data_IF_359207913925
#
_entry.id   IF_359207913925
#
_cell.length_a   1.000
_cell.length_b   1.000
_cell.length_c   1.000
_cell.angle_alpha   90.00
_cell.angle_beta   90.00
_cell.angle_gamma   90.00
#
_symmetry.space_group_name_H-M   'P 1'
#
loop_
_entity.id
_entity.type
_entity.pdbx_description
1 polymer ?
#
# COMPACT_ATOMS: atom_id res chain seq x y z
N UNK A 1 -13.43 3.26 1.31
CA UNK A 1 -12.03 2.05 1.75
C UNK A 1 -12.39 1.51 0.29
N UNK A 2 -13.58 1.08 -0.91
CA UNK A 2 -12.96 1.12 -1.90
C UNK A 2 -11.75 1.76 -2.81
N UNK A 3 -11.96 3.42 -2.61
CA UNK A 3 -11.15 4.14 -3.31
C UNK A 3 -9.64 3.43 -2.81
N UNK A 4 -9.52 3.59 -1.48
CA UNK A 4 -8.31 3.16 -0.51
C UNK A 4 -7.47 1.75 -1.09
N UNK A 5 -8.41 0.75 -1.40
CA UNK A 5 -7.64 -0.66 -1.57
C UNK A 5 -7.75 -0.48 -3.30
N UNK A 6 -8.41 0.61 -3.91
CA UNK A 6 -8.23 0.71 -5.50
C UNK A 6 -6.67 1.30 -5.96
N UNK A 7 -6.27 1.99 -4.78
CA UNK A 7 -4.75 2.69 -4.59
C UNK A 7 -3.95 1.66 -4.44
N UNK A 8 -4.21 0.97 -3.14
CA UNK A 8 -2.87 -0.18 -3.25
C UNK A 8 -2.46 -1.23 -4.00
N UNK A 9 -4.00 -1.15 -4.65
CA UNK A 9 -3.93 -2.50 -5.81
C UNK A 9 -3.46 -1.86 -7.09
N UNK A 10 -3.74 -0.95 -7.28
CA UNK A 10 -3.06 -0.35 -8.61
C UNK A 10 -1.67 0.41 -8.58
N UNK A 11 -0.73 0.79 -7.11
CA UNK A 11 0.43 0.96 -7.09
C UNK A 11 0.95 -0.74 -6.62
N UNK A 12 0.73 -1.27 -6.46
CA UNK A 12 1.00 -2.77 -6.51
C UNK A 12 0.98 -3.51 -7.78
N UNK A 13 -0.27 -3.41 -8.71
CA UNK A 13 0.06 -4.05 -10.07
C UNK A 13 1.24 -3.13 -10.93
N UNK A 14 1.31 -1.94 -10.66
CA UNK A 14 1.95 -1.18 -11.61
C UNK A 14 3.44 -1.57 -11.66
N UNK A 15 4.06 -1.97 -9.88
CA UNK A 15 4.83 -2.42 -9.51
C UNK A 15 5.70 -3.62 -9.73
N UNK A 16 4.37 -4.51 -9.59
CA UNK A 16 4.84 -5.95 -9.68
C UNK A 16 4.91 -6.68 -11.36
N UNK A 17 4.36 -5.35 -11.89
CA UNK A 17 4.22 -5.48 -13.56
C UNK A 17 6.14 -5.17 -13.79
N UNK A 18 6.68 -4.71 -12.87
CA UNK A 18 7.73 -3.99 -13.20
C UNK A 18 8.76 -4.92 -12.84
N UNK A 19 8.50 -5.66 -11.41
CA UNK A 19 9.92 -6.41 -10.64
C UNK A 19 10.55 -7.39 -11.74
N UNK A 20 9.90 -8.41 -12.32
CA UNK A 20 10.44 -9.01 -13.17
C UNK A 20 11.12 -8.74 -14.43
N UNK A 21 11.20 -7.58 -15.11
CA UNK A 21 11.73 -6.81 -16.52
C UNK A 21 12.76 -6.16 -15.53
N UNK A 22 12.72 -5.65 -14.53
CA UNK A 22 13.89 -4.92 -13.66
C UNK A 22 14.81 -6.16 -13.24
N UNK A 23 14.32 -7.48 -12.54
CA UNK A 23 15.46 -8.25 -12.22
C UNK A 23 16.18 -8.85 -13.22
N UNK A 24 15.25 -9.20 -14.45
CA UNK A 24 16.17 -9.65 -15.72
C UNK A 24 17.26 -8.40 -16.22
N UNK A 25 16.78 -7.27 -16.50
CA UNK A 25 17.69 -6.51 -16.32
C UNK A 25 19.24 -6.27 -15.74
N UNK A 26 19.07 -6.42 -14.77
CA UNK A 26 20.12 -6.06 -13.34
C UNK A 26 20.68 -6.97 -13.22
N UNK A 27 20.02 -8.32 -12.52
CA UNK A 27 20.76 -9.72 -12.18
C UNK A 27 20.70 -10.95 -13.26
N UNK A 28 19.39 -11.06 -14.10
CA UNK A 28 18.83 -12.16 -14.88
C UNK A 28 18.08 -12.95 -14.73
N UNK A 29 17.44 -13.19 -15.67
CA UNK A 29 15.85 -13.82 -15.60
C UNK A 29 16.03 -15.29 -14.71
N UNK A 30 17.21 -16.12 -15.03
CA UNK A 30 17.51 -16.98 -14.82
C UNK A 30 17.57 -16.92 -12.75
N UNK A 31 17.78 -15.94 -12.34
CA UNK A 31 17.41 -15.72 -10.94
C UNK A 31 16.43 -15.68 -10.02
N UNK A 32 15.00 -15.32 -10.74
CA UNK A 32 13.93 -15.23 -10.35
C UNK A 32 13.51 -16.05 -9.44
N UNK A 33 13.36 -17.42 -9.61
CA UNK A 33 12.97 -18.74 -8.70
C UNK A 33 13.67 -18.28 -7.55
N UNK A 34 14.85 -18.34 -7.11
CA UNK A 34 15.82 -17.89 -6.00
C UNK A 34 14.96 -16.08 -5.19
N UNK A 35 15.34 -15.24 -6.30
CA UNK A 35 14.05 -14.20 -5.69
C UNK A 35 13.19 -14.25 -5.37
N UNK A 36 12.02 -15.23 -5.66
CA UNK A 36 10.78 -15.74 -5.20
C UNK A 36 11.09 -16.22 -3.65
N UNK A 37 11.45 -17.17 -3.23
CA UNK A 37 12.09 -17.86 -2.68
C UNK A 37 12.40 -16.69 -1.48
N UNK A 38 13.41 -15.79 -1.90
CA UNK A 38 13.99 -15.12 -0.58
C UNK A 38 13.18 -14.19 0.03
N UNK A 39 11.95 -13.67 -1.11
CA UNK A 39 10.60 -12.62 -0.96
C UNK A 39 9.82 -13.45 0.28
N UNK A 40 9.50 -14.58 0.74
CA UNK A 40 8.72 -15.38 0.72
C UNK A 40 9.75 -15.63 2.26
N UNK A 41 10.85 -15.60 2.22
CA UNK A 41 11.13 -15.90 3.33
C UNK A 41 11.62 -14.33 4.28
N UNK A 42 11.92 -13.37 3.29
CA UNK A 42 11.50 -11.99 4.46
C UNK A 42 10.45 -11.83 4.01
N UNK A 43 9.41 -12.08 3.90
CA UNK A 43 7.93 -11.51 4.21
C UNK A 43 7.60 -12.56 5.37
N UNK A 44 7.79 -13.18 5.64
CA UNK A 44 7.96 -13.90 6.97
C UNK A 44 8.39 -13.43 7.74
N UNK A 45 10.18 -12.67 8.26
CA UNK A 45 10.37 -12.31 9.10
C UNK A 45 9.47 -10.62 9.23
N UNK A 46 8.90 -10.29 7.87
CA UNK A 46 8.60 -9.08 8.16
C UNK A 46 6.96 -9.17 8.75
N UNK A 47 6.35 -10.06 8.68
CA UNK A 47 5.44 -10.34 9.22
C UNK A 47 5.28 -10.42 10.80
N UNK A 48 6.25 -11.17 10.97
CA UNK A 48 6.59 -11.14 12.54
C UNK A 48 6.84 -9.51 13.19
N UNK A 49 7.60 -8.79 12.42
CA UNK A 49 7.50 -7.79 13.15
C UNK A 49 6.40 -6.47 12.89
N UNK A 50 5.60 -7.36 11.38
CA UNK A 50 4.27 -6.35 11.87
C UNK A 50 3.33 -7.32 12.54
N UNK A 51 3.30 -8.29 13.10
CA UNK A 51 2.16 -8.59 14.01
C UNK A 51 3.03 -8.00 15.35
N UNK A 52 3.86 -7.84 15.90
CA UNK A 52 4.57 -6.97 17.40
C UNK A 52 4.25 -5.30 16.68
N UNK A 53 4.11 -4.93 15.39
CA UNK A 53 4.20 -3.65 15.42
C UNK A 53 2.23 -3.50 15.59
N UNK A 54 1.80 -4.29 15.38
CA UNK A 54 -0.27 -4.16 15.35
C UNK A 54 -0.15 -4.27 17.19
N UNK A 55 0.28 -4.92 18.45
CA UNK A 55 0.38 -4.65 19.27
C UNK A 55 0.58 -3.49 20.01
N UNK A 56 1.37 -2.78 19.41
CA UNK A 56 1.47 -1.28 19.70
C UNK A 56 0.91 -0.17 19.30
N UNK A 57 0.93 -0.02 17.93
CA UNK A 57 0.20 0.97 17.19
C UNK A 57 -1.21 0.80 17.16
N UNK A 58 -2.08 1.91 16.70
CA UNK A 58 -3.31 1.84 15.64
C UNK A 58 -2.74 1.66 14.50
N UNK A 59 -4.02 0.94 13.85
CA UNK A 59 -3.70 0.32 12.34
C UNK A 59 -3.98 1.70 11.79
N UNK A 60 -4.02 2.80 11.65
CA UNK A 60 -4.14 3.85 11.07
C UNK A 60 -2.90 4.67 11.59
N UNK A 61 -1.99 4.78 12.06
CA UNK A 61 -0.53 4.74 12.23
C UNK A 61 0.26 3.60 12.09
N UNK A 62 -0.23 2.03 11.72
CA UNK A 62 0.45 1.29 11.10
C UNK A 62 0.47 1.71 9.76
N UNK A 63 -0.77 2.02 8.72
CA UNK A 63 -0.86 2.37 7.57
C UNK A 63 0.09 3.28 6.85
N UNK A 64 0.08 4.86 7.96
CA UNK A 64 1.08 6.01 7.92
C UNK A 64 2.76 5.22 8.01
N UNK A 65 3.27 4.02 9.13
CA UNK A 65 4.31 3.79 9.08
C UNK A 65 4.61 2.76 7.84
N UNK A 66 3.76 2.06 7.34
CA UNK A 66 4.26 0.94 6.45
C UNK A 66 4.49 1.90 4.99
N UNK A 67 3.34 3.30 4.93
CA UNK A 67 3.34 3.49 3.54
C UNK A 67 4.09 4.19 3.51
N UNK A 68 5.16 4.75 4.45
CA UNK A 68 6.12 5.84 4.44
C UNK A 68 7.38 5.41 4.27
N UNK A 69 7.41 3.92 4.69
CA UNK A 69 8.82 2.85 4.34
C UNK A 69 9.15 2.35 3.13
N UNK A 70 7.54 1.89 2.85
CA UNK A 70 7.78 1.40 1.72
C UNK A 70 7.82 2.87 0.48
N UNK A 71 7.12 3.51 0.67
CA UNK A 71 7.33 4.72 -0.20
C UNK A 71 8.70 5.14 -0.46
N UNK A 72 9.22 5.72 1.14
CA UNK A 72 10.76 5.92 1.09
C UNK A 72 11.79 4.86 -0.17
N UNK A 73 11.34 3.66 0.04
CA UNK A 73 12.24 2.63 -0.43
C UNK A 73 12.08 2.77 -1.27
N UNK A 74 10.97 2.56 -2.15
CA UNK A 74 10.81 3.01 -3.97
C UNK A 74 11.08 4.01 -4.21
N UNK A 75 10.98 5.18 -3.91
CA UNK A 75 11.70 6.58 -4.56
C UNK A 75 13.27 6.20 -4.09
N UNK A 76 14.02 5.65 -3.52
CA UNK A 76 14.94 5.50 -3.20
C UNK A 76 15.81 4.37 -4.57
N UNK A 77 14.57 3.36 -4.88
CA UNK A 77 14.95 2.25 -6.22
C UNK A 77 14.65 3.26 -6.89
N UNK A 78 13.57 4.08 -7.47
CA UNK A 78 13.64 4.57 -8.79
C UNK A 78 15.05 5.56 -8.92
N UNK A 79 15.08 6.25 -7.72
CA UNK A 79 16.53 7.25 -8.09
C UNK A 79 17.84 6.37 -8.44
N UNK A 80 17.52 5.26 -7.90
CA UNK A 80 18.88 4.20 -8.40
C UNK A 80 18.68 3.57 -9.53
N UNK A 81 18.20 3.21 -10.18
CA UNK A 81 17.16 2.60 -11.30
C UNK A 81 17.35 3.71 -12.49
N UNK A 82 17.26 4.98 -12.43
CA UNK A 82 17.88 6.45 -13.41
C UNK A 82 19.27 6.49 -13.01
N UNK A 83 20.07 5.76 -12.34
CA UNK A 83 21.34 6.23 -12.31
C UNK A 83 22.13 5.35 -13.18
N UNK A 84 23.10 6.48 -14.47
CA UNK A 84 23.74 5.87 -15.28
C UNK A 84 24.43 4.48 -15.00
N UNK A 85 25.39 4.66 -14.27
CA UNK A 85 26.35 3.39 -14.02
C UNK A 85 25.90 2.40 -12.99
N UNK A 86 25.12 2.63 -12.08
CA UNK A 86 24.24 1.29 -11.53
C UNK A 86 23.02 1.07 -11.76
N UNK A 87 22.11 1.67 -12.71
CA UNK A 87 20.85 1.37 -12.87
C UNK A 87 20.22 0.71 -13.88
N UNK A 88 19.06 0.48 -14.66
CA UNK A 88 18.79 -0.10 -16.05
C UNK A 88 19.84 0.59 -17.35
N UNK A 89 20.13 1.65 -17.36
CA UNK A 89 20.98 2.40 -18.37
C UNK A 89 22.47 1.39 -18.25
N UNK A 90 22.93 1.24 -17.35
CA UNK A 90 24.31 0.56 -17.13
C UNK A 90 24.81 -0.23 -17.78
N UNK A 91 25.78 0.16 -19.00
CA UNK A 91 26.29 -1.15 -19.83
C UNK A 91 27.20 -2.58 -19.26
N UNK A 92 26.99 -2.73 -17.92
CA UNK A 92 27.32 -3.85 -17.25
C UNK A 92 26.37 -5.28 -17.44
N UNK A 93 26.57 -5.84 -17.63
CA UNK A 93 26.52 -7.45 -17.80
C UNK A 93 25.17 -7.86 -16.57
N UNK A 94 23.87 -8.05 -16.62
CA UNK A 94 23.25 -9.02 -15.63
C UNK A 94 23.81 -9.61 -14.99
N UNK A 95 24.13 -9.60 -13.73
CA UNK A 95 24.35 -10.39 -12.38
C UNK A 95 24.64 -10.57 -11.38
N UNK A 96 24.22 -11.88 -10.11
CA UNK A 96 23.70 -12.01 -8.81
C UNK A 96 25.00 -10.92 -7.92
N UNK A 97 25.88 -10.32 -8.32
CA UNK A 97 26.07 -9.16 -7.52
C UNK A 97 25.80 -8.16 -7.23
N UNK A 98 25.00 -7.37 -8.50
CA UNK A 98 23.88 -6.49 -8.31
C UNK A 98 22.64 -6.29 -7.66
N UNK A 99 22.88 -5.88 -6.38
CA UNK A 99 21.68 -5.88 -5.39
C UNK A 99 20.32 -5.13 -5.46
N UNK A 100 20.63 -4.19 -6.51
CA UNK A 100 19.17 -3.67 -6.24
C UNK A 100 18.31 -4.51 -7.37
N UNK A 101 18.28 -5.21 -8.30
CA UNK A 101 17.54 -5.84 -8.71
C UNK A 101 16.88 -6.94 -7.25
N UNK A 102 17.56 -7.51 -6.67
CA UNK A 102 17.47 -8.18 -5.47
C UNK A 102 16.23 -7.41 -4.53
N UNK A 103 16.54 -6.24 -4.50
CA UNK A 103 15.96 -5.24 -3.05
C UNK A 103 14.69 -4.76 -3.93
N UNK A 104 14.81 -4.65 -5.38
CA UNK A 104 13.63 -4.21 -5.83
C UNK A 104 12.75 -5.13 -5.58
N UNK A 105 13.12 -6.37 -6.19
CA UNK A 105 12.02 -7.39 -6.30
C UNK A 105 11.41 -7.89 -5.07
N UNK A 106 12.31 -8.15 -4.08
CA UNK A 106 11.73 -8.22 -2.52
C UNK A 106 10.63 -7.51 -1.86
N UNK A 107 11.33 -6.29 -2.17
CA UNK A 107 10.65 -4.83 -1.64
C UNK A 107 8.85 -4.51 -2.53
N UNK A 108 9.17 -5.32 -3.36
CA UNK A 108 7.74 -5.19 -4.15
C UNK A 108 6.82 -6.21 -3.49
N UNK A 109 7.48 -7.84 -3.54
CA UNK A 109 6.53 -8.84 -2.93
C UNK A 109 5.92 -8.30 -1.65
N UNK A 110 7.25 -8.06 -0.41
CA UNK A 110 6.61 -7.93 0.74
C UNK A 110 5.54 -6.57 0.75
N UNK A 111 5.79 -5.66 -0.12
CA UNK A 111 4.52 -4.39 0.16
C UNK A 111 3.28 -5.23 -0.06
N UNK A 112 3.14 -6.00 -1.48
CA UNK A 112 2.15 -6.27 -1.47
C UNK A 112 0.76 -7.24 -0.75
N UNK A 113 2.28 -8.01 0.28
CA UNK A 113 1.51 -8.87 1.11
C UNK A 113 1.02 -8.13 2.44
N UNK A 114 1.93 -7.27 2.62
CA UNK A 114 1.55 -6.35 3.81
C UNK A 114 0.28 -5.46 3.64
N UNK A 115 0.18 -4.92 2.84
CA UNK A 115 -0.76 -3.68 2.48
C UNK A 115 -1.95 -4.12 2.49
N UNK A 116 -2.29 -5.64 1.92
CA UNK A 116 -3.27 -5.85 1.72
C UNK A 116 -3.38 -6.48 2.80
N UNK A 117 -2.84 -7.08 3.53
CA UNK A 117 -3.20 -7.64 4.79
C UNK A 117 -3.83 -6.38 6.06
N UNK A 118 -2.94 -5.22 5.65
CA UNK A 118 -3.23 -4.12 6.98
C UNK A 118 -4.25 -3.57 6.28
N UNK A 119 -4.76 -3.57 5.05
CA UNK A 119 -6.35 -2.98 4.11
C UNK A 119 -7.32 -4.18 4.69
N UNK A 120 -7.31 -5.27 4.98
CA UNK A 120 -8.72 -5.85 5.70
C UNK A 120 -8.45 -5.96 6.87
N UNK A 121 -7.14 -6.13 7.62
CA UNK A 121 -7.09 -5.73 9.21
C UNK A 121 -7.84 -4.57 9.57
N UNK A 122 -7.59 -3.02 9.04
CA UNK A 122 -8.48 -2.24 9.10
C UNK A 122 -9.79 -2.23 8.39
N UNK A 123 -10.04 -2.65 7.40
CA UNK A 123 -11.58 -2.88 6.95
C UNK A 123 -12.20 -3.59 8.13
N UNK A 124 -12.09 -5.01 8.99
CA UNK A 124 -12.31 -5.25 9.30
C UNK A 124 -12.87 -4.69 10.68
N UNK A 125 -12.27 -3.71 11.17
CA UNK A 125 -11.67 -3.05 12.59
C UNK A 125 -12.70 -2.03 12.58
N UNK A 126 -13.49 -1.52 10.90
CA UNK A 126 -14.62 -0.50 11.30
C UNK A 126 -16.02 -0.83 10.48
N UNK A 127 -16.01 -1.85 9.66
CA UNK A 127 -17.11 -2.43 9.58
C UNK A 127 -17.77 -3.78 10.10
N UNK A 128 -18.96 -3.49 10.94
CA UNK A 128 -19.99 -4.44 11.03
C UNK A 128 -20.06 -5.32 9.93
N UNK A 129 -20.50 -6.57 10.48
CA UNK A 129 -20.54 -8.35 9.53
C UNK A 129 -21.54 -7.62 8.29
N UNK A 130 -22.68 -7.02 8.64
CA UNK A 130 -24.27 -6.79 7.67
C UNK A 130 -23.44 -6.10 6.81
N UNK A 131 -22.71 -4.95 7.38
CA UNK A 131 -22.09 -4.05 5.78
C UNK A 131 -20.86 -4.56 5.38
N UNK A 132 -20.03 -4.94 6.19
CA UNK A 132 -19.00 -5.98 4.89
C UNK A 132 -19.69 -6.79 4.20
N UNK A 133 -20.60 -7.79 4.32
CA UNK A 133 -21.19 -8.82 3.71
C UNK A 133 -21.69 -8.16 2.46
N UNK A 134 -22.18 -6.67 2.23
CA UNK A 134 -22.18 -6.24 1.26
C UNK A 134 -22.27 -5.09 0.28
N UNK A 135 -20.77 -4.78 1.13
CA UNK A 135 -19.74 -3.67 0.73
C UNK A 135 -18.39 -4.35 0.10
N UNK A 136 -18.22 -5.83 0.77
CA UNK A 136 -16.86 -6.64 -0.17
C UNK A 136 -16.81 -6.90 -1.01
N UNK A 137 -18.00 -7.38 -1.97
CA UNK A 137 -18.19 -7.74 -3.16
C UNK A 137 -17.60 -6.45 -4.18
N UNK A 138 -18.23 -4.99 -4.20
CA UNK A 138 -18.08 -3.44 -4.33
C UNK A 138 -16.71 -3.26 -4.10
N UNK A 139 -16.27 -3.32 -3.04
CA UNK A 139 -14.77 -2.89 -2.89
C UNK A 139 -14.14 -3.64 -3.71
N UNK A 140 -14.21 -5.18 -3.96
CA UNK A 140 -12.93 -6.16 -4.47
C UNK A 140 -13.22 -5.61 -6.07
N UNK A 141 -14.60 -5.65 -6.37
CA UNK A 141 -14.83 -4.52 -7.92
C UNK A 141 -13.99 -3.61 -8.05
N UNK A 142 -14.28 -2.37 -7.70
CA UNK A 142 -13.98 -1.17 -7.94
C UNK A 142 -11.99 -1.50 -7.68
N UNK A 143 -11.44 -2.29 -6.65
CA UNK A 143 -10.04 -2.51 -6.82
C UNK A 143 -9.22 -2.85 -7.93
N UNK A 144 -10.48 -3.56 -8.89
CA UNK A 144 -10.09 -4.65 -9.99
C UNK A 144 -9.87 -3.60 -10.97
N UNK A 145 -10.27 -2.61 -11.16
CA UNK A 145 -10.28 -1.32 -12.06
C UNK A 145 -8.43 -0.41 -11.58
N UNK A 146 -8.15 -0.65 -10.19
CA UNK A 146 -6.63 0.44 -9.71
C UNK A 146 -5.92 -1.35 -10.47
N UNK A 147 -5.89 -2.14 -10.68
CA UNK A 147 -5.51 -3.80 -11.35
C UNK A 147 -4.91 -3.30 -12.65
N UNK A 148 -6.05 -2.76 -12.97
CA UNK A 148 -6.29 -2.75 -14.55
C UNK A 148 -5.43 -1.41 -14.93
N UNK A 149 -5.05 -0.42 -14.08
CA UNK A 149 -4.77 0.64 -14.45
C UNK A 149 -3.36 0.82 -14.24
N UNK A 150 -3.18 0.12 -12.98
CA UNK A 150 -1.73 -0.54 -12.40
C UNK A 150 -0.95 -0.91 -13.61
N UNK A 151 -1.47 -1.96 -13.97
CA UNK A 151 -0.77 -3.16 -14.87
C UNK A 151 -0.71 -2.01 -16.60
N UNK A 152 -1.52 -1.64 -16.50
CA UNK A 152 -1.64 -0.93 -18.33
C UNK A 152 -1.07 -0.03 -18.22
N UNK A 153 -0.70 0.71 -17.34
CA UNK A 153 0.58 2.09 -17.14
C UNK A 153 1.81 1.55 -16.94
N UNK A 154 1.95 0.27 -16.68
CA UNK A 154 3.38 -0.87 -17.25
C UNK A 154 3.73 -1.09 -17.94
N UNK A 155 2.51 -1.39 -19.45
CA UNK A 155 3.02 -1.67 -20.08
C UNK A 155 3.51 -0.28 -21.18
N UNK A 156 3.66 0.72 -20.73
CA UNK A 156 3.84 2.04 -21.52
C UNK A 156 5.69 2.05 -20.55
N UNK A 157 6.15 1.29 -20.21
CA UNK A 157 7.38 1.24 -19.49
C UNK A 157 8.85 1.53 -20.41
N UNK A 158 8.57 1.48 -21.84
CA UNK A 158 9.28 1.84 -22.46
C UNK A 158 9.58 3.06 -23.36
N UNK A 159 8.07 3.71 -23.29
CA UNK A 159 7.96 5.26 -23.54
C UNK A 159 8.04 5.97 -22.36
N UNK A 160 8.03 5.86 -21.46
CA UNK A 160 7.58 6.28 -20.10
C UNK A 160 8.88 6.46 -18.91
N UNK A 161 9.76 5.07 -19.18
CA UNK A 161 11.14 4.80 -18.07
C UNK A 161 10.55 4.29 -17.01
N UNK A 162 10.77 3.17 -16.91
CA UNK A 162 11.35 2.31 -15.49
C UNK A 162 10.89 3.09 -14.47
N UNK A 163 12.10 4.08 -14.33
CA UNK A 163 12.31 4.96 -13.38
C UNK A 163 11.41 5.55 -12.32
N UNK A 164 10.69 6.34 -13.92
CA UNK A 164 9.61 7.14 -13.31
C UNK A 164 8.15 6.04 -13.34
N UNK A 165 8.12 5.14 -13.53
CA UNK A 165 7.01 4.77 -13.08
C UNK A 165 7.26 4.36 -11.68
N UNK A 166 8.52 3.58 -11.43
CA UNK A 166 8.51 3.14 -9.90
C UNK A 166 8.26 4.50 -9.12
N UNK A 167 8.57 6.29 -9.53
CA UNK A 167 8.29 6.83 -8.77
C UNK A 167 7.40 6.80 -8.72
N UNK A 168 5.75 6.67 -9.93
CA UNK A 168 4.46 6.76 -10.00
C UNK A 168 3.83 5.77 -8.64
N UNK A 169 4.69 5.21 -8.84
CA UNK A 169 4.26 3.33 -7.46
C UNK A 169 4.37 4.26 -6.37
N UNK A 170 5.45 4.71 -6.00
CA UNK A 170 6.03 5.22 -4.97
C UNK A 170 4.92 6.56 -4.28
N UNK A 171 4.74 7.23 -5.45
CA UNK A 171 3.59 8.68 -4.79
C UNK A 171 2.24 8.03 -5.18
N UNK A 172 1.92 6.61 -5.24
CA UNK A 172 0.55 6.40 -4.94
C UNK A 172 0.62 5.86 -3.92
N UNK A 173 1.81 5.04 -3.51
CA UNK A 173 1.81 4.86 -1.73
C UNK A 173 2.01 6.32 -0.68
N UNK A 174 1.88 7.17 -0.77
CA UNK A 174 2.17 7.97 -0.13
C UNK A 174 1.08 9.02 0.06
N UNK A 175 0.00 8.49 -1.27
CA UNK A 175 -1.61 8.99 -1.52
C UNK A 175 -2.54 7.99 -0.40
N UNK A 176 -2.21 6.52 -0.79
CA UNK A 176 -2.86 5.98 0.73
C UNK A 176 -2.30 6.21 2.17
N UNK A 177 -1.43 7.13 2.23
CA UNK A 177 -1.06 7.64 3.64
C UNK A 177 -2.17 8.71 3.71
N UNK A 178 -2.03 9.56 3.13
CA UNK A 178 -2.45 10.84 2.90
C UNK A 178 -4.19 10.44 3.09
N UNK A 179 -5.02 9.42 2.10
CA UNK A 179 -6.18 9.31 1.73
C UNK A 179 -6.29 8.51 3.18
N UNK A 180 -5.81 7.76 4.11
CA UNK A 180 -5.97 6.93 5.39
C UNK A 180 -6.22 8.02 6.59
N UNK A 181 -5.31 9.06 6.38
CA UNK A 181 -5.23 10.58 7.52
C UNK A 181 -6.30 11.09 7.67
N UNK A 182 -6.72 11.57 6.43
CA UNK A 182 -7.93 12.58 5.41
C UNK A 182 -9.59 11.83 5.89
N UNK A 183 -9.35 10.01 5.98
CA UNK A 183 -10.65 9.69 6.57
C UNK A 183 -10.74 9.86 7.92
N UNK A 184 -9.56 9.38 8.82
CA UNK A 184 -9.46 9.26 9.97
C UNK A 184 -9.81 10.74 10.68
N UNK A 185 -9.45 11.80 9.73
CA UNK A 185 -9.99 13.25 10.45
C UNK A 185 -11.33 13.09 10.21
N UNK A 186 -11.87 13.03 9.13
CA UNK A 186 -13.38 13.01 8.94
C UNK A 186 -14.07 12.48 10.02
N UNK A 187 -13.55 11.09 10.16
CA UNK A 187 -14.67 10.14 10.83
C UNK A 187 -14.48 10.64 12.15
N UNK A 188 -13.61 10.79 12.68
CA UNK A 188 -13.44 11.79 14.52
C UNK A 188 -13.83 12.84 14.41
N UNK A 189 -14.34 13.95 13.02
CA UNK A 189 -15.11 14.91 13.12
C UNK A 189 -16.88 14.81 13.19
N UNK A 190 -17.18 13.72 12.43
CA UNK A 190 -18.24 12.98 12.48
C UNK A 190 -18.57 12.12 14.13
N UNK A 191 -18.13 11.57 14.64
CA UNK A 191 -18.14 11.05 15.88
C UNK A 191 -18.47 11.96 17.02
N UNK A 192 -17.44 13.43 16.60
CA UNK A 192 -17.82 14.10 18.07
C UNK A 192 -18.93 15.00 17.57
N UNK A 193 -19.57 14.95 16.82
CA UNK A 193 -20.50 15.89 16.11
C UNK A 193 -21.89 15.15 16.53
N UNK A 194 -21.96 13.79 16.02
CA UNK A 194 -22.81 12.91 16.79
C UNK A 194 -22.96 12.77 18.19
N UNK A 195 -21.80 12.89 19.22
CA UNK A 195 -22.20 12.84 20.41
C UNK A 195 -22.64 13.91 20.87
N UNK A 196 -21.67 15.25 20.62
CA UNK A 196 -22.75 16.67 20.94
C UNK A 196 -23.99 16.45 20.70
N UNK A 197 -24.23 16.17 19.29
CA UNK A 197 -26.12 15.92 18.97
C UNK A 197 -26.72 14.89 20.29
N UNK A 198 -26.08 14.20 20.65
CA UNK A 198 -26.74 13.14 21.60
C UNK A 198 -26.83 13.82 23.23
N UNK A 199 -26.27 14.52 23.23
CA UNK A 199 -25.97 15.33 24.69
C UNK A 199 -27.15 16.39 24.77
N UNK A 200 -27.09 17.16 23.34
CA UNK A 200 -27.70 18.30 23.23
C UNK A 200 -29.35 17.72 23.61
N UNK A 201 -29.43 16.28 23.00
CA UNK A 201 -30.88 15.75 22.81
C UNK A 201 -31.29 15.59 23.94
N UNK A 202 -30.01 14.60 24.94
CA UNK A 202 -30.06 14.17 26.39
C UNK A 202 -30.51 15.45 27.63
N UNK A 203 -29.90 16.50 27.09
CA UNK A 203 -29.99 17.94 28.03
C UNK A 203 -31.15 18.57 28.01
N UNK A 204 -31.79 18.30 26.87
CA UNK A 204 -33.42 18.85 26.42
C UNK A 204 -34.71 18.08 26.96
N UNK A 205 -34.17 16.76 27.41
CA UNK A 205 -35.44 15.82 27.29
C UNK A 205 -35.32 15.65 29.43
N UNK A 206 -34.47 15.89 29.76
CA UNK A 206 -33.81 16.35 30.88
C UNK A 206 -34.79 17.48 31.65
N UNK A 207 -34.57 18.43 30.45
CA UNK A 207 -35.49 19.79 31.11
C UNK A 207 -36.89 19.38 30.99
N UNK A 208 -37.21 18.58 30.24
CA UNK A 208 -38.58 18.67 29.93
C UNK A 208 -38.90 17.92 31.06
N UNK A 209 -38.57 17.03 32.03
CA UNK A 209 -38.80 15.84 32.56
C UNK A 209 -39.28 16.91 34.41
N UNK A 210 -37.88 17.75 34.17
CA UNK A 210 -38.00 18.93 35.47
C UNK A 210 -39.52 19.68 35.45
N UNK A 211 -39.98 20.39 34.21
CA UNK A 211 -41.15 21.06 34.07
C UNK A 211 -42.02 20.47 33.92
N UNK A 212 -42.61 19.30 34.11
CA UNK A 212 -43.69 18.40 34.06
C UNK A 212 -43.58 18.11 35.78
#
# INVERSE_FOLDING_TARGET
HAVLLSLIIAGFWLMDSLKDPVLARIVGIEYQPIAKVISVLTTLVITCVYDFLTSQLSKANLFHLVSVVFGVVFMIISALLADPDGGLRSSDAPGPHRLLGWVAYVSIECYGSLMVALFWSFTNSVMNLEEAMGAYGLIISIAQFGAIAGSTLATNSKSIGISVLFLAGALSIFSVSLVVKVYHVVFRRKLRSAYAALQTESEFSRERERAT
#
